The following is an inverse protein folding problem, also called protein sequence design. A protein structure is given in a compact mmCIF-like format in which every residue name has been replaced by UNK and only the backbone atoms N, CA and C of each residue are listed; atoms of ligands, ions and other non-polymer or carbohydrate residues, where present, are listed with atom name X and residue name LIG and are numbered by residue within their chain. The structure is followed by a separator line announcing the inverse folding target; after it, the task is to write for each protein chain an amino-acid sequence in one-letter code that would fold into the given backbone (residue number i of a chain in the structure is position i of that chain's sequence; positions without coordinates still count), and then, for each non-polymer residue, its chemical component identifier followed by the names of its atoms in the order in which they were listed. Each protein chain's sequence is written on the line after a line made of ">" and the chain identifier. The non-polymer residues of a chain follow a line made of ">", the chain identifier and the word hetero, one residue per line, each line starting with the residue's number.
data_IF_048493300565
#
_entry.id   IF_048493300565
#
_cell.length_a   1.000
_cell.length_b   1.000
_cell.length_c   1.000
_cell.angle_alpha   90.00
_cell.angle_beta   90.00
_cell.angle_gamma   90.00
#
_symmetry.space_group_name_H-M   'P 1'
#
loop_
_entity.id
_entity.type
_entity.pdbx_description
1 polymer ?
#
# COMPACT_ATOMS: atom_id res chain seq x y z
N UNK A 1 -2.38 10.40 -18.35
CA UNK A 1 -3.61 10.00 -17.12
C UNK A 1 -3.53 11.43 -16.44
N UNK A 2 -4.01 12.77 -16.43
CA UNK A 2 -4.16 13.59 -15.88
C UNK A 2 -4.71 13.55 -14.28
N UNK A 3 -4.54 14.20 -13.29
CA UNK A 3 -4.81 14.23 -11.98
C UNK A 3 -6.27 14.25 -11.77
N UNK A 4 -6.61 15.21 -12.22
CA UNK A 4 -7.85 15.45 -12.97
C UNK A 4 -9.12 14.88 -13.46
N UNK A 5 -8.87 13.94 -14.44
CA UNK A 5 -9.56 13.07 -14.59
C UNK A 5 -10.00 11.22 -13.73
N UNK A 6 -9.55 11.39 -12.56
CA UNK A 6 -9.75 10.90 -11.54
C UNK A 6 -10.29 11.14 -10.41
N UNK A 7 -11.97 11.02 -10.03
CA UNK A 7 -12.82 10.97 -9.79
C UNK A 7 -12.46 10.73 -7.96
N UNK A 8 -12.53 9.31 -8.33
CA UNK A 8 -12.00 8.99 -6.29
C UNK A 8 -11.77 7.73 -6.72
N UNK A 9 -10.68 7.75 -4.93
CA UNK A 9 -9.91 6.35 -5.02
C UNK A 9 -10.16 5.43 -4.18
N UNK A 10 -10.50 4.08 -4.44
CA UNK A 10 -10.80 3.18 -3.31
C UNK A 10 -10.04 2.35 -2.73
N UNK A 11 -10.49 2.51 -1.01
CA UNK A 11 -8.58 1.98 -0.67
C UNK A 11 -9.25 0.65 0.08
N UNK A 12 -8.62 -0.30 0.08
CA UNK A 12 -8.95 -1.25 0.95
C UNK A 12 -8.41 -1.32 2.47
N UNK A 13 -8.79 -2.07 3.26
CA UNK A 13 -7.91 -1.92 4.64
C UNK A 13 -8.21 -2.24 5.92
N UNK A 14 -7.91 -3.18 6.67
CA UNK A 14 -8.63 -3.72 8.11
C UNK A 14 -9.27 -2.57 8.95
N UNK A 15 -10.40 -2.80 9.82
CA UNK A 15 -11.15 -2.02 10.24
C UNK A 15 -10.06 -1.43 11.12
N UNK A 16 -9.20 -2.21 12.06
CA UNK A 16 -7.96 -2.34 13.08
C UNK A 16 -7.38 -0.77 12.54
N UNK A 17 -7.46 -0.58 11.40
CA UNK A 17 -6.70 0.57 11.14
C UNK A 17 -7.74 1.82 11.06
N UNK A 18 -8.48 1.86 10.67
CA UNK A 18 -9.66 2.54 10.90
C UNK A 18 -9.28 4.21 11.84
N UNK A 19 -8.68 3.97 13.11
CA UNK A 19 -8.46 4.92 14.30
C UNK A 19 -6.79 5.52 13.57
N UNK A 20 -6.22 4.71 12.98
CA UNK A 20 -4.80 5.64 12.93
C UNK A 20 -5.07 6.42 11.78
N UNK A 21 -5.21 6.04 10.43
CA UNK A 21 -6.18 6.90 9.79
C UNK A 21 -7.22 7.59 10.13
N UNK A 22 -7.88 7.91 11.26
CA UNK A 22 -8.35 9.12 11.49
C UNK A 22 -7.54 10.27 12.11
N UNK A 23 -6.86 9.95 12.74
CA UNK A 23 -5.37 10.20 13.37
C UNK A 23 -5.09 11.22 12.38
N UNK A 24 -4.22 10.17 11.72
CA UNK A 24 -2.84 10.93 10.98
C UNK A 24 -3.32 10.98 9.63
N UNK A 25 -4.79 10.33 9.02
CA UNK A 25 -4.67 10.61 7.72
C UNK A 25 -3.98 9.03 6.71
N UNK A 26 -4.34 8.83 5.47
CA UNK A 26 -4.05 7.90 4.33
C UNK A 26 -2.13 8.24 4.80
N UNK A 27 -1.52 7.69 4.96
CA UNK A 27 0.00 7.73 5.03
C UNK A 27 0.63 6.78 3.97
N UNK A 28 1.82 7.28 3.28
CA UNK A 28 2.55 6.11 2.46
C UNK A 28 3.23 5.04 3.12
N UNK A 29 3.87 4.50 2.51
CA UNK A 29 4.43 3.19 2.93
C UNK A 29 5.44 3.27 4.22
N UNK A 30 6.08 4.08 3.75
CA UNK A 30 7.50 4.64 4.62
C UNK A 30 6.90 5.42 5.86
N UNK A 31 5.43 6.01 6.08
CA UNK A 31 5.26 7.21 7.04
C UNK A 31 4.64 5.58 7.87
N UNK A 32 3.51 4.68 7.14
CA UNK A 32 2.64 3.50 7.65
C UNK A 32 3.69 2.82 8.81
N UNK A 33 4.51 2.46 8.48
CA UNK A 33 5.79 1.55 9.42
C UNK A 33 5.89 1.97 10.33
N UNK A 34 5.65 3.37 10.98
CA UNK A 34 6.41 3.90 11.99
C UNK A 34 4.91 3.82 12.68
N UNK A 35 4.44 3.72 12.89
CA UNK A 35 2.83 3.53 13.43
C UNK A 35 2.59 2.16 12.91
N UNK A 36 1.90 1.25 14.39
CA UNK A 36 1.04 -0.03 14.63
C UNK A 36 -0.35 0.28 13.50
N UNK A 37 -0.26 -1.10 12.61
CA UNK A 37 -1.28 -1.16 11.73
C UNK A 37 -1.04 -2.49 11.17
N UNK A 38 -2.15 -3.25 10.66
CA UNK A 38 -2.05 -4.39 10.44
C UNK A 38 -2.76 -3.72 8.63
N UNK A 39 -1.36 -4.95 8.00
CA UNK A 39 -0.82 -4.95 6.89
C UNK A 39 -2.01 -5.69 5.73
N UNK A 40 -2.55 -5.98 5.05
CA UNK A 40 -2.86 -6.98 4.01
C UNK A 40 -1.97 -7.32 3.06
N UNK A 41 -0.70 -7.03 3.25
CA UNK A 41 0.19 -7.70 2.34
C UNK A 41 0.73 -8.67 3.12
N UNK A 42 0.86 -9.78 1.66
CA UNK A 42 1.31 -11.35 2.32
C UNK A 42 2.92 -11.11 2.07
N UNK A 43 3.50 -10.43 3.01
CA UNK A 43 5.18 -10.48 3.03
C UNK A 43 5.92 -11.31 2.58
N UNK A 44 5.42 -12.94 3.27
CA UNK A 44 5.85 -14.33 2.22
C UNK A 44 6.04 -14.01 0.63
N UNK A 45 4.88 -13.83 -0.18
CA UNK A 45 4.58 -13.20 -1.37
C UNK A 45 5.57 -12.32 -1.78
N UNK A 46 5.46 -10.75 -0.99
CA UNK A 46 5.96 -9.87 -1.81
C UNK A 46 8.00 -9.93 -1.92
N UNK A 47 8.81 -11.24 -0.63
CA UNK A 47 9.92 -11.09 -0.45
C UNK A 47 10.16 -12.86 -1.92
N UNK A 48 9.33 -13.24 -1.94
CA UNK A 48 9.23 -13.87 -3.32
C UNK A 48 9.13 -13.30 -4.14
N UNK A 49 8.37 -12.43 -4.86
CA UNK A 49 8.57 -11.46 -5.92
C UNK A 49 9.92 -10.58 -6.27
N UNK A 50 10.27 -9.96 -4.73
CA UNK A 50 11.56 -9.00 -4.95
C UNK A 50 12.84 -9.75 -5.88
N UNK A 51 12.84 -10.90 -5.78
CA UNK A 51 13.87 -12.20 -6.71
C UNK A 51 13.52 -12.34 -8.08
N UNK A 52 12.38 -11.96 -8.57
CA UNK A 52 11.59 -12.86 -9.78
C UNK A 52 11.71 -11.11 -10.77
N UNK A 53 12.04 -11.70 -11.70
CA UNK A 53 12.33 -10.22 -13.02
C UNK A 53 11.53 -10.78 -13.83
N UNK A 54 10.25 -10.13 -14.69
CA UNK A 54 9.43 -10.53 -15.76
C UNK A 54 10.57 -10.01 -16.83
N UNK A 55 10.86 -11.03 -18.12
CA UNK A 55 11.62 -10.07 -18.89
C UNK A 55 10.55 -9.05 -19.57
N UNK A 56 11.59 -7.76 -19.73
CA UNK A 56 10.98 -7.14 -20.48
C UNK A 56 10.03 -6.30 -19.59
N UNK A 57 9.48 -6.38 -18.70
CA UNK A 57 9.01 -5.33 -17.16
C UNK A 57 10.22 -4.66 -16.58
N UNK A 58 9.35 -3.29 -15.78
CA UNK A 58 9.92 -2.43 -15.09
C UNK A 58 9.94 -3.51 -13.74
N UNK A 59 11.04 -3.54 -12.97
CA UNK A 59 11.07 -4.01 -11.45
C UNK A 59 9.83 -3.34 -10.76
N UNK A 60 8.93 -4.00 -9.89
CA UNK A 60 8.04 -3.85 -9.19
C UNK A 60 8.46 -3.14 -7.95
#
# INVERSE_FOLDING_TARGET
>A
MKRSDVKELYYITPIANLLSIMQYGILCNELSKKLPHESLAMEEIQSKRENKQIPGARKL
#
